data_IF_242983055179
#
_entry.id   IF_242983055179
#
_cell.length_a   1.000
_cell.length_b   1.000
_cell.length_c   1.000
_cell.angle_alpha   90.00
_cell.angle_beta   90.00
_cell.angle_gamma   90.00
#
_symmetry.space_group_name_H-M   'P 1'
#
loop_
_entity.id
_entity.type
_entity.pdbx_description
1 polymer ?
#
# COMPACT_ATOMS: atom_id res chain seq x y z
N UNK A 1 27.01 -7.74 2.39
CA UNK A 1 25.48 -7.42 2.69
C UNK A 1 25.40 -6.09 3.43
N UNK A 2 25.54 -4.86 3.73
CA UNK A 2 25.56 -3.98 4.19
C UNK A 2 24.58 -3.62 4.80
N UNK A 3 24.36 -3.19 6.51
CA UNK A 3 23.33 -2.91 7.19
C UNK A 3 23.71 -1.27 7.62
N UNK A 4 22.61 -0.35 7.83
CA UNK A 4 22.44 0.71 8.36
C UNK A 4 21.00 1.06 9.15
N UNK A 5 21.56 2.00 10.13
CA UNK A 5 20.39 2.27 11.33
C UNK A 5 19.13 3.34 10.06
N UNK A 6 18.24 2.63 10.82
CA UNK A 6 17.08 3.29 9.69
C UNK A 6 16.72 4.75 9.72
N UNK A 7 17.19 5.08 11.00
CA UNK A 7 17.40 7.26 11.42
C UNK A 7 18.69 7.27 10.53
N UNK A 8 19.46 6.92 10.44
CA UNK A 8 20.79 7.23 9.39
C UNK A 8 21.03 7.12 7.88
N UNK A 9 20.13 6.23 7.36
CA UNK A 9 20.15 5.67 6.19
C UNK A 9 19.44 6.98 5.36
N UNK A 10 20.37 7.30 4.15
CA UNK A 10 19.72 8.52 3.18
C UNK A 10 18.98 8.56 2.70
N UNK A 11 17.82 9.39 2.06
CA UNK A 11 16.70 9.34 1.81
C UNK A 11 16.93 8.45 -0.12
N UNK A 12 18.22 8.53 -0.38
CA UNK A 12 18.38 7.79 -1.92
C UNK A 12 18.51 6.47 -1.35
N UNK A 13 17.70 5.54 -2.67
CA UNK A 13 18.08 4.06 -2.79
C UNK A 13 19.71 3.34 -2.92
N UNK A 14 20.24 3.30 -1.53
CA UNK A 14 21.71 2.80 -1.54
C UNK A 14 21.62 1.43 -1.58
N UNK A 15 21.16 0.63 -1.72
CA UNK A 15 20.84 -0.72 -1.54
C UNK A 15 21.25 -1.68 0.13
N UNK A 16 21.70 -0.31 1.07
CA UNK A 16 22.03 -1.01 2.73
C UNK A 16 20.91 -1.69 3.20
N UNK A 17 20.59 -2.79 3.83
CA UNK A 17 19.33 -2.97 4.55
C UNK A 17 19.57 -2.32 5.83
N UNK A 18 17.93 -1.45 5.90
CA UNK A 18 17.91 -0.75 6.90
C UNK A 18 17.62 -1.41 8.27
N UNK A 19 18.26 -1.52 9.57
CA UNK A 19 18.03 -1.80 10.93
C UNK A 19 16.84 -0.89 11.59
N UNK A 20 15.67 -1.34 11.72
CA UNK A 20 15.00 -0.60 12.84
C UNK A 20 14.67 -0.94 14.43
N UNK A 21 14.35 -0.23 15.04
CA UNK A 21 14.69 -0.10 16.32
C UNK A 21 13.07 -0.55 16.62
N UNK A 22 12.44 0.07 17.92
CA UNK A 22 11.12 -0.42 18.40
C UNK A 22 9.89 0.11 18.15
N UNK A 23 10.21 1.61 17.72
CA UNK A 23 9.45 2.55 17.45
C UNK A 23 9.05 2.07 15.84
N UNK A 24 10.05 2.07 14.98
CA UNK A 24 9.64 1.94 13.58
C UNK A 24 9.11 0.43 13.34
N UNK A 25 9.57 -0.64 14.25
CA UNK A 25 8.42 -1.63 14.39
C UNK A 25 6.71 -1.73 14.54
N UNK A 26 6.39 -0.58 15.85
CA UNK A 26 5.33 0.15 15.89
C UNK A 26 4.42 0.51 15.00
N UNK A 27 5.34 1.18 14.20
CA UNK A 27 4.62 2.29 12.73
C UNK A 27 4.52 0.97 11.98
N UNK A 28 5.17 0.13 11.64
CA UNK A 28 4.84 -0.56 10.56
C UNK A 28 3.58 -1.83 11.30
N UNK A 29 3.26 -1.88 12.73
CA UNK A 29 2.48 -2.50 13.05
C UNK A 29 0.94 -2.36 12.40
N UNK A 30 1.28 -0.93 12.94
CA UNK A 30 -0.08 0.08 12.40
C UNK A 30 -0.54 0.36 11.32
N UNK A 31 0.27 0.18 10.39
CA UNK A 31 0.60 0.14 9.03
C UNK A 31 0.17 -0.76 8.04
N UNK A 32 0.35 -1.91 9.00
CA UNK A 32 0.32 -3.53 7.82
C UNK A 32 -1.26 -3.74 8.51
N UNK A 33 -1.53 -3.78 9.80
CA UNK A 33 -2.64 -3.66 10.32
C UNK A 33 -3.96 -2.98 9.46
N UNK A 34 -3.80 -1.74 9.20
CA UNK A 34 -4.83 -1.05 8.42
C UNK A 34 -4.85 -1.73 6.32
N UNK A 35 -3.81 -1.84 6.45
CA UNK A 35 -3.38 -2.30 5.07
C UNK A 35 -4.28 -4.12 4.85
N UNK A 36 -4.38 -4.88 5.88
CA UNK A 36 -4.91 -6.24 5.76
C UNK A 36 -6.83 -5.71 6.11
N UNK A 37 -6.87 -4.66 7.25
CA UNK A 37 -8.09 -4.33 7.25
C UNK A 37 -9.19 -3.83 5.75
N UNK A 38 -8.22 -3.43 5.51
CA UNK A 38 -8.59 -2.70 3.99
C UNK A 38 -9.12 -3.87 2.47
N UNK A 39 -7.65 -4.82 3.25
CA UNK A 39 -8.02 -5.82 2.13
C UNK A 39 -9.39 -6.73 2.59
N UNK A 40 -9.82 -6.87 3.91
CA UNK A 40 -10.65 -7.71 4.30
C UNK A 40 -12.16 -6.55 3.60
N UNK A 41 -12.23 -5.48 3.96
CA UNK A 41 -13.39 -4.74 3.13
C UNK A 41 -13.61 -4.81 1.89
N UNK A 42 -12.46 -4.66 1.01
CA UNK A 42 -12.68 -5.31 -0.07
C UNK A 42 -12.81 -6.38 -0.79
N UNK A 43 -12.34 -7.54 -0.21
CA UNK A 43 -12.92 -9.04 0.13
C UNK A 43 -14.24 -9.44 -0.02
N UNK A 44 -14.72 -8.43 0.49
CA UNK A 44 -16.09 -8.35 1.23
C UNK A 44 -17.68 -7.43 -0.01
N UNK A 45 -16.50 -6.99 -0.83
CA UNK A 45 -17.87 -6.49 -2.25
C UNK A 45 -16.86 -7.21 -3.64
N UNK A 46 -16.48 -8.39 -3.82
CA UNK A 46 -15.91 -8.68 -5.16
C UNK A 46 -16.91 -9.75 -5.07
N UNK A 47 -17.81 -9.15 -6.20
CA UNK A 47 -18.66 -10.36 -7.23
C UNK A 47 -18.66 -10.07 -8.61
N UNK A 48 -19.32 -10.45 -9.26
CA UNK A 48 -19.48 -10.46 -10.52
C UNK A 48 -20.38 -9.21 -11.00
N UNK A 49 -19.87 -7.89 -11.60
CA UNK A 49 -20.25 -6.92 -12.29
C UNK A 49 -19.79 -5.63 -11.45
N UNK A 50 -18.85 -5.98 -10.18
CA UNK A 50 -18.16 -5.09 -9.78
C UNK A 50 -16.83 -4.74 -10.59
N UNK A 51 -16.83 -3.18 -10.80
CA UNK A 51 -15.74 -2.58 -11.46
C UNK A 51 -14.26 -2.74 -10.66
N UNK A 52 -13.20 -2.49 -11.30
CA UNK A 52 -12.24 -2.11 -10.59
C UNK A 52 -11.70 -0.70 -9.94
N UNK A 53 -12.50 0.19 -10.66
CA UNK A 53 -12.71 1.58 -9.99
C UNK A 53 -13.52 1.67 -9.35
N UNK A 54 -14.81 0.56 -8.70
CA UNK A 54 -15.34 0.69 -7.64
C UNK A 54 -14.33 0.46 -6.53
N UNK A 55 -13.62 -0.63 -6.98
CA UNK A 55 -12.75 -1.03 -5.49
C UNK A 55 -11.70 -0.08 -5.21
N UNK A 56 -11.01 1.10 -6.27
CA UNK A 56 -10.17 1.79 -6.16
C UNK A 56 -10.74 3.00 -5.54
N UNK A 57 -12.27 3.18 -5.50
CA UNK A 57 -13.05 4.38 -4.55
C UNK A 57 -13.22 3.58 -3.04
N UNK A 58 -13.18 2.64 -3.24
CA UNK A 58 -13.68 2.40 -2.15
C UNK A 58 -11.86 2.14 -1.13
N UNK A 59 -11.17 1.58 -1.92
CA UNK A 59 -9.86 1.88 -0.86
C UNK A 59 -9.98 3.07 -0.63
N UNK A 60 -9.86 4.46 -1.42
CA UNK A 60 -9.49 5.91 -1.36
C UNK A 60 -9.94 6.13 0.12
N UNK A 61 -11.76 5.64 0.04
CA UNK A 61 -12.34 6.25 0.95
C UNK A 61 -12.04 5.71 1.95
N UNK A 62 -11.79 4.15 2.34
CA UNK A 62 -10.99 3.54 3.63
C UNK A 62 -9.95 3.94 3.91
N UNK A 63 -8.93 4.81 3.33
CA UNK A 63 -7.65 4.91 3.88
C UNK A 63 -7.94 6.37 4.04
N UNK A 64 -9.03 7.56 3.53
CA UNK A 64 -9.60 8.37 4.27
C UNK A 64 -9.81 9.03 5.51
N UNK A 65 -11.31 7.92 5.49
CA UNK A 65 -11.60 7.27 7.02
C UNK A 65 -10.75 7.28 7.97
N UNK A 66 -9.66 6.55 7.89
CA UNK A 66 -8.45 6.00 8.42
C UNK A 66 -7.50 6.73 8.96
N UNK A 67 -7.59 7.97 8.39
CA UNK A 67 -6.15 9.17 7.98
C UNK A 67 -5.19 8.56 7.84
N UNK A 68 -5.46 8.10 6.59
CA UNK A 68 -4.42 7.05 6.10
C UNK A 68 -4.06 7.73 4.34
N UNK A 69 -3.04 7.44 3.81
CA UNK A 69 -2.97 8.05 2.54
C UNK A 69 -2.61 6.98 1.72
N UNK A 70 -3.20 6.34 0.26
CA UNK A 70 -3.04 5.14 -0.18
C UNK A 70 -1.28 5.48 -0.94
N UNK A 71 -0.47 4.82 -0.77
CA UNK A 71 0.78 4.47 -1.05
C UNK A 71 1.02 4.46 -2.50
N UNK A 72 0.41 4.57 -3.40
CA UNK A 72 0.49 4.13 -4.60
C UNK A 72 -0.02 5.27 -5.55
N UNK A 73 -0.63 5.75 -4.99
CA UNK A 73 -1.71 7.24 -5.60
C UNK A 73 0.08 8.34 -5.33
N UNK A 74 0.05 8.77 -7.45
CA UNK A 74 0.79 9.36 -7.61
C UNK A 74 2.42 9.10 -7.04
N UNK A 75 2.43 7.90 -6.96
CA UNK A 75 3.73 7.06 -7.13
C UNK A 75 3.92 6.94 -8.67
N UNK A 76 5.20 7.30 -8.86
CA UNK A 76 5.60 7.43 -10.08
C UNK A 76 4.89 7.87 -11.15
N UNK A 77 3.83 8.16 -10.78
CA UNK A 77 3.02 9.00 -11.78
C UNK A 77 1.81 7.83 -12.18
N UNK A 78 1.23 7.19 -10.90
CA UNK A 78 0.53 5.62 -11.23
C UNK A 78 -0.45 6.72 -10.38
N UNK A 79 -1.90 6.85 -10.96
CA UNK A 79 -2.96 7.91 -10.63
C UNK A 79 -4.38 7.33 -9.97
N UNK A 80 -4.13 6.04 -8.88
CA UNK A 80 -5.19 5.46 -8.63
C UNK A 80 -4.25 4.51 -6.70
N UNK A 81 -5.40 4.38 -6.02
CA UNK A 81 -5.29 4.25 -4.46
C UNK A 81 -4.53 2.68 -4.37
N UNK A 82 -5.17 1.81 -5.28
CA UNK A 82 -4.87 0.28 -5.23
C UNK A 82 -4.17 0.00 -7.04
N UNK A 83 -3.53 -0.92 -7.08
CA UNK A 83 -3.73 -2.08 -8.37
C UNK A 83 -4.61 -2.84 -8.44
N UNK A 84 -5.48 -3.23 -9.24
CA UNK A 84 -5.95 -3.93 -9.58
C UNK A 84 -5.28 -5.19 -10.94
N UNK A 85 -5.21 -6.38 -10.82
CA UNK A 85 -4.77 -7.07 -11.58
C UNK A 85 -5.32 -8.63 -11.76
N UNK A 86 -6.23 -8.24 -13.18
CA UNK A 86 -7.21 -8.95 -14.10
C UNK A 86 -6.70 -10.14 -14.77
N UNK A 87 -7.09 -11.37 -14.42
CA UNK A 87 -6.43 -12.52 -15.61
C UNK A 87 -4.46 -12.62 -15.77
N UNK A 88 -4.92 -12.17 -16.94
CA UNK A 88 -3.44 -12.14 -17.79
C UNK A 88 -2.40 -10.77 -17.21
N UNK A 89 -2.73 -9.82 -16.58
CA UNK A 89 -2.21 -8.46 -15.98
C UNK A 89 -1.72 -9.14 -14.56
N UNK A 90 0.03 -9.25 -15.02
CA UNK A 90 0.90 -10.02 -13.92
C UNK A 90 0.96 -8.84 -12.27
N UNK A 91 1.21 -7.66 -12.13
CA UNK A 91 0.82 -6.72 -11.48
C UNK A 91 0.62 -5.10 -12.00
N UNK A 92 0.19 -4.25 -11.05
CA UNK A 92 0.05 -2.73 -11.20
C UNK A 92 -1.00 -2.67 -12.22
N UNK A 93 -2.25 -3.23 -12.88
CA UNK A 93 -3.17 -3.19 -13.12
C UNK A 93 -4.12 -1.53 -12.34
N UNK A 94 -4.33 -1.14 -13.50
CA UNK A 94 -4.88 0.66 -13.12
C UNK A 94 -6.69 0.11 -13.06
N UNK A 95 -7.06 0.67 -12.21
CA UNK A 95 -8.43 0.33 -11.83
C UNK A 95 -9.43 1.31 -12.75
#
# INVERSE_FOLDING_TARGET
>A
MTYVEAAQAPLRKTGHIKLYGPEGFEGMRRAGRLTAEALDVVAGMIQPGVSTAAIDKLVFEFAMDHKAYPATLMYRGYRYSVCTSINHVVCHGMP
#
